data_IF_579009230439
#
_entry.id   IF_579009230439
#
_cell.length_a   1.000
_cell.length_b   1.000
_cell.length_c   1.000
_cell.angle_alpha   90.00
_cell.angle_beta   90.00
_cell.angle_gamma   90.00
#
_symmetry.space_group_name_H-M   'P 1'
#
loop_
_entity.id
_entity.type
_entity.pdbx_description
1 polymer ?
#
# COMPACT_ATOMS: atom_id res chain seq x y z
N UNK A 1 18.64 -18.80 -3.68
CA UNK A 1 19.02 -20.00 -3.37
C UNK A 1 18.34 -20.71 -2.42
N UNK A 2 17.71 -21.78 -2.40
CA UNK A 2 16.90 -22.58 -1.58
C UNK A 2 18.01 -23.97 -1.16
N UNK A 3 18.23 -23.98 0.12
CA UNK A 3 19.24 -25.52 0.26
C UNK A 3 19.65 -25.65 2.23
N UNK A 4 20.33 -26.35 2.28
CA UNK A 4 20.30 -26.62 3.75
C UNK A 4 20.58 -25.85 4.58
N UNK A 5 21.83 -24.44 4.50
CA UNK A 5 22.12 -23.36 4.71
C UNK A 5 21.30 -22.23 4.83
N UNK A 6 20.05 -22.09 3.55
CA UNK A 6 19.30 -21.60 3.37
C UNK A 6 18.07 -21.72 3.14
N UNK A 7 17.29 -22.87 3.96
CA UNK A 7 15.73 -23.59 4.40
C UNK A 7 14.84 -22.81 4.03
N UNK A 8 14.72 -21.45 3.89
CA UNK A 8 13.44 -20.85 3.69
C UNK A 8 13.83 -19.23 2.33
N UNK A 9 12.61 -19.01 1.46
CA UNK A 9 13.24 -18.10 0.54
C UNK A 9 11.73 -17.58 0.33
N UNK A 10 12.05 -15.96 0.55
CA UNK A 10 10.88 -15.41 -0.13
C UNK A 10 11.03 -15.23 -1.59
N UNK A 11 10.85 -14.90 -2.67
CA UNK A 11 10.75 -14.58 -4.13
C UNK A 11 9.25 -14.10 -4.87
N UNK A 12 9.54 -13.44 -5.83
CA UNK A 12 8.69 -12.97 -6.62
C UNK A 12 8.64 -13.47 -8.25
N UNK A 13 7.45 -14.09 -8.82
CA UNK A 13 7.63 -14.46 -9.97
C UNK A 13 7.68 -13.59 -10.88
N UNK A 14 7.51 -13.44 -12.30
CA UNK A 14 7.24 -12.35 -13.09
C UNK A 14 5.43 -11.90 -12.93
N UNK A 15 4.24 -12.76 -12.71
CA UNK A 15 3.20 -12.27 -12.99
C UNK A 15 2.93 -11.84 -11.42
N UNK A 16 3.82 -11.37 -10.75
CA UNK A 16 3.63 -10.72 -9.71
C UNK A 16 2.91 -11.99 -8.50
N UNK A 17 3.40 -12.90 -8.54
CA UNK A 17 3.06 -13.96 -7.25
C UNK A 17 4.27 -13.77 -6.11
N UNK A 18 3.78 -13.96 -5.30
CA UNK A 18 4.42 -14.01 -3.96
C UNK A 18 4.47 -15.77 -3.70
N UNK A 19 6.03 -15.97 -3.81
CA UNK A 19 6.07 -17.90 -3.66
C UNK A 19 7.18 -17.33 -1.94
N UNK A 20 6.43 -18.43 -1.40
CA UNK A 20 7.57 -18.39 0.05
C UNK A 20 7.28 -20.18 -0.10
N UNK A 21 8.82 -20.29 0.38
CA UNK A 21 9.27 -21.81 0.91
C UNK A 21 9.65 -22.08 2.06
N UNK A 22 9.86 -23.25 2.90
CA UNK A 22 10.42 -23.51 3.88
C UNK A 22 10.68 -25.16 3.61
N UNK A 23 11.82 -25.18 3.70
CA UNK A 23 12.40 -26.74 3.67
C UNK A 23 12.11 -28.07 5.04
N UNK A 24 12.26 -29.02 4.84
CA UNK A 24 12.57 -29.52 5.85
C UNK A 24 13.77 -29.34 6.21
N UNK A 25 13.79 -29.94 7.83
CA UNK A 25 13.21 -30.33 8.84
C UNK A 25 12.49 -28.63 9.88
N UNK A 26 12.62 -28.05 9.01
CA UNK A 26 12.17 -26.95 9.93
C UNK A 26 10.18 -26.85 9.56
N UNK A 27 10.07 -27.03 8.14
CA UNK A 27 8.59 -27.44 7.92
C UNK A 27 8.06 -28.91 8.18
N UNK A 28 7.03 -28.96 8.75
CA UNK A 28 6.16 -30.30 9.20
C UNK A 28 4.84 -30.28 8.33
N UNK A 29 5.05 -31.86 7.94
CA UNK A 29 5.57 -33.06 7.77
C UNK A 29 6.78 -32.93 6.85
N UNK A 30 6.64 -31.66 5.98
CA UNK A 30 7.62 -31.70 4.98
C UNK A 30 7.61 -30.27 4.26
N UNK A 31 8.62 -30.22 3.28
CA UNK A 31 8.80 -28.66 2.46
C UNK A 31 7.35 -28.35 2.71
N UNK A 32 7.26 -26.94 3.02
CA UNK A 32 5.82 -26.25 2.51
C UNK A 32 5.98 -25.09 0.98
N UNK A 33 4.98 -25.26 0.30
CA UNK A 33 5.19 -23.96 -0.26
C UNK A 33 4.24 -22.94 -0.02
N UNK A 34 4.41 -21.91 -0.37
CA UNK A 34 3.06 -20.62 -0.35
C UNK A 34 2.84 -20.13 -1.02
N UNK A 35 2.03 -19.93 -1.92
CA UNK A 35 1.70 -18.45 -3.03
C UNK A 35 0.92 -18.08 -3.10
N UNK A 36 0.92 -16.71 -3.40
CA UNK A 36 0.28 -15.37 -3.16
C UNK A 36 0.23 -14.68 -4.71
N UNK A 37 -0.96 -14.99 -5.01
CA UNK A 37 -1.52 -15.13 -6.72
C UNK A 37 -2.10 -13.77 -6.91
N UNK A 38 -1.40 -12.43 -6.91
CA UNK A 38 -2.54 -11.09 -7.12
C UNK A 38 -3.38 -11.41 -7.69
N UNK A 39 -4.69 -10.67 -7.89
CA UNK A 39 -5.73 -10.61 -8.52
C UNK A 39 -5.63 -10.00 -10.30
N UNK A 40 -5.99 -10.30 -10.95
CA UNK A 40 -5.26 -9.58 -12.07
C UNK A 40 -6.35 -8.52 -12.34
N UNK A 41 -7.58 -8.12 -11.95
CA UNK A 41 -8.62 -7.88 -12.08
C UNK A 41 -9.01 -6.33 -10.93
N UNK A 42 -9.19 -5.18 -10.86
CA UNK A 42 -9.83 -4.86 -9.84
C UNK A 42 -11.14 -4.31 -10.05
N UNK A 43 -11.67 -4.64 -8.86
CA UNK A 43 -13.30 -4.11 -9.05
C UNK A 43 -13.36 -2.68 -8.99
N UNK A 44 -14.66 -2.54 -9.98
CA UNK A 44 -15.14 -1.16 -10.26
C UNK A 44 -16.13 -0.75 -8.36
N UNK A 45 -16.17 0.61 -8.32
CA UNK A 45 -17.11 0.86 -7.39
C UNK A 45 -18.57 0.25 -7.05
N UNK A 46 -19.36 0.08 -8.90
CA UNK A 46 -20.03 -0.43 -8.95
C UNK A 46 -20.57 -1.69 -8.76
N UNK A 47 -19.72 -2.67 -8.79
CA UNK A 47 -19.40 -3.76 -8.73
C UNK A 47 -19.74 -4.33 -6.86
N UNK A 48 -18.63 -3.01 -6.33
CA UNK A 48 -18.35 -3.48 -5.00
C UNK A 48 -20.03 -3.28 -4.38
N UNK A 49 -20.66 -2.30 -5.15
CA UNK A 49 -22.54 -1.76 -4.74
C UNK A 49 -23.11 -3.00 -5.07
N UNK A 50 -22.74 -3.69 -6.18
CA UNK A 50 -23.82 -4.71 -6.43
C UNK A 50 -23.67 -5.74 -5.56
N UNK A 51 -22.56 -6.41 -5.09
CA UNK A 51 -22.09 -7.01 -4.38
C UNK A 51 -22.39 -7.05 -2.82
N UNK A 52 -22.91 -5.79 -2.61
CA UNK A 52 -23.29 -5.49 -1.17
C UNK A 52 -22.24 -4.91 -0.22
N UNK A 53 -21.11 -4.50 -0.55
CA UNK A 53 -19.79 -3.95 -0.04
C UNK A 53 -19.93 -2.97 0.37
N UNK A 54 -20.69 -2.19 -0.30
CA UNK A 54 -20.88 -0.95 -0.15
C UNK A 54 -22.03 -0.35 -0.72
N UNK A 55 -23.05 0.69 -0.06
CA UNK A 55 -24.23 0.94 -0.42
C UNK A 55 -23.97 1.96 -1.04
N UNK A 56 -25.37 2.45 -1.80
CA UNK A 56 -25.34 2.88 -3.20
C UNK A 56 -24.91 4.84 -2.58
N UNK A 57 -25.40 5.22 -1.26
CA UNK A 57 -25.41 5.98 -0.71
C UNK A 57 -23.76 6.42 -0.26
N UNK A 58 -23.41 5.10 0.05
CA UNK A 58 -21.74 5.65 0.80
C UNK A 58 -21.01 5.81 -0.86
N UNK A 59 -21.19 5.02 -1.94
CA UNK A 59 -20.42 5.12 -3.24
C UNK A 59 -20.82 6.15 -3.76
N UNK A 60 -21.89 7.04 -3.43
CA UNK A 60 -21.66 8.30 -4.15
C UNK A 60 -20.98 8.97 -3.30
N UNK A 61 -20.72 9.02 -2.45
CA UNK A 61 -20.14 10.31 -1.47
C UNK A 61 -18.52 9.92 -1.50
N UNK A 62 -18.50 8.65 -1.98
CA UNK A 62 -16.74 8.32 -2.13
C UNK A 62 -16.00 8.64 -3.59
N UNK A 63 -17.21 8.73 -4.32
CA UNK A 63 -16.89 9.43 -5.72
C UNK A 63 -16.64 10.77 -5.76
N UNK A 64 -17.85 11.34 -4.31
CA UNK A 64 -17.27 12.87 -4.73
C UNK A 64 -16.29 13.10 -3.88
N UNK A 65 -15.73 12.38 -2.96
CA UNK A 65 -14.20 12.69 -2.31
C UNK A 65 -13.18 12.53 -3.23
N UNK A 66 -13.15 11.47 -4.41
CA UNK A 66 -12.50 11.19 -5.21
C UNK A 66 -12.12 12.47 -6.07
N UNK A 67 -13.64 12.92 -6.91
CA UNK A 67 -13.73 13.77 -8.40
C UNK A 67 -13.60 15.27 -7.51
N UNK A 68 -13.70 15.69 -6.19
CA UNK A 68 -13.23 16.73 -5.48
C UNK A 68 -11.70 16.71 -5.06
N UNK A 69 -10.85 15.55 -5.53
CA UNK A 69 -9.47 15.44 -5.06
C UNK A 69 -9.38 15.59 -3.22
N UNK A 70 -10.44 15.43 -2.79
CA UNK A 70 -10.42 15.50 -0.83
C UNK A 70 -8.80 14.24 -0.73
N UNK A 71 -8.04 14.38 0.32
CA UNK A 71 -6.94 13.46 0.54
C UNK A 71 -8.22 12.71 1.70
N UNK A 72 -7.61 11.25 1.83
CA UNK A 72 -8.63 10.43 2.58
C UNK A 72 -7.55 9.49 3.30
N UNK A 73 -8.11 8.48 3.86
CA UNK A 73 -7.27 7.35 4.17
C UNK A 73 -8.50 6.08 4.49
N UNK A 74 -7.78 5.06 3.95
CA UNK A 74 -8.58 3.69 4.39
C UNK A 74 -7.92 2.87 5.32
N UNK A 75 -8.73 3.36 6.47
CA UNK A 75 -8.72 2.28 7.71
C UNK A 75 -9.20 0.57 7.68
N UNK A 76 -8.64 0.00 8.54
CA UNK A 76 -9.68 -1.27 8.53
C UNK A 76 -8.64 -2.79 9.10
N UNK A 77 -8.37 -3.54 9.57
CA UNK A 77 -7.97 -4.88 9.76
C UNK A 77 -7.63 -5.16 8.88
N UNK A 78 -6.77 -6.82 9.15
CA UNK A 78 -5.75 -7.39 7.77
C UNK A 78 -7.26 -7.82 7.16
N UNK A 79 -7.20 -7.93 6.00
CA UNK A 79 -8.23 -8.65 4.83
C UNK A 79 -9.27 -8.12 5.01
N UNK A 80 -9.37 -7.33 5.48
CA UNK A 80 -10.80 -6.04 5.37
C UNK A 80 -11.44 -5.46 4.16
N UNK A 81 -10.46 -5.62 3.46
CA UNK A 81 -10.55 -4.83 1.43
C UNK A 81 -10.22 -3.43 2.00
N UNK A 82 -9.34 -3.34 2.59
CA UNK A 82 -8.66 -1.69 2.40
C UNK A 82 -8.20 -1.18 0.75
N UNK A 83 -7.28 -2.21 0.26
CA UNK A 83 -6.70 -2.19 -1.03
C UNK A 83 -7.50 -2.25 -2.17
N UNK A 84 -8.24 -3.70 -2.14
CA UNK A 84 -9.95 -3.40 -2.76
C UNK A 84 -10.09 -2.01 -2.94
N UNK A 85 -10.58 -1.50 -2.05
CA UNK A 85 -11.49 -0.36 -2.01
C UNK A 85 -10.84 1.30 -2.49
N UNK A 86 -9.45 0.82 -1.98
CA UNK A 86 -8.44 2.11 -2.28
C UNK A 86 -8.21 1.62 -4.19
N UNK A 87 -7.74 0.85 -4.70
CA UNK A 87 -7.65 0.40 -6.05
C UNK A 87 -9.36 0.69 -6.82
N UNK A 88 -10.06 0.50 -6.46
CA UNK A 88 -11.68 1.09 -7.18
C UNK A 88 -11.69 2.09 -7.30
N UNK A 89 -11.59 3.28 -6.36
CA UNK A 89 -11.28 4.86 -6.13
C UNK A 89 -10.28 5.14 -7.02
N UNK A 90 -9.36 4.64 -6.59
CA UNK A 90 -7.96 5.09 -7.69
C UNK A 90 -8.10 4.83 -9.20
N UNK A 91 -9.12 4.36 -9.70
CA UNK A 91 -9.93 3.81 -11.12
C UNK A 91 -10.86 5.00 -11.45
N UNK A 92 -11.72 5.47 -10.42
CA UNK A 92 -12.32 6.50 -10.71
C UNK A 92 -11.35 7.42 -10.85
N UNK A 93 -10.01 8.34 -11.12
CA UNK A 93 -9.21 9.18 -10.79
C UNK A 93 -9.44 9.64 -12.70
N UNK A 94 -9.14 10.77 -12.50
CA UNK A 94 -9.49 11.32 -14.62
C UNK A 94 -8.15 11.02 -14.49
N UNK A 95 -8.39 10.36 -16.03
CA UNK A 95 -7.19 9.85 -16.73
C UNK A 95 -6.17 10.70 -16.94
N UNK A 96 -5.96 12.01 -17.37
CA UNK A 96 -5.43 12.64 -17.25
C UNK A 96 -4.62 13.31 -15.66
N UNK A 97 -4.78 13.10 -14.76
CA UNK A 97 -3.78 13.23 -13.67
C UNK A 97 -3.19 11.63 -13.50
N UNK A 98 -2.08 12.05 -12.89
CA UNK A 98 -0.76 11.39 -12.56
C UNK A 98 -1.07 10.88 -10.97
N UNK A 99 -1.28 9.52 -11.20
CA UNK A 99 -1.13 8.78 -9.60
C UNK A 99 0.20 7.76 -9.48
N UNK A 100 1.04 8.52 -8.43
CA UNK A 100 2.23 7.61 -8.04
C UNK A 100 1.77 7.35 -6.70
N UNK A 101 2.35 5.58 -7.00
CA UNK A 101 1.71 4.32 -5.77
C UNK A 101 3.42 4.07 -5.33
N UNK A 102 2.99 4.36 -3.80
CA UNK A 102 4.36 3.96 -3.19
C UNK A 102 3.84 2.25 -2.15
N UNK A 103 4.49 1.57 -2.14
CA UNK A 103 3.86 0.41 -1.17
C UNK A 103 6.00 -0.50 -1.24
N UNK A 104 5.63 -1.16 0.05
CA UNK A 104 6.56 -2.23 0.43
C UNK A 104 6.33 -3.43 -0.74
N UNK A 105 5.37 -3.64 -1.05
CA UNK A 105 5.55 -4.77 -1.68
C UNK A 105 4.02 -4.27 -2.93
N UNK A 106 3.91 -4.22 -4.03
CA UNK A 106 3.44 -3.51 -5.37
C UNK A 106 2.04 -4.72 -5.19
N UNK A 107 1.00 -4.13 -4.28
CA UNK A 107 -0.11 -4.76 -4.64
C UNK A 107 -1.61 -4.13 -5.15
N UNK A 108 -1.24 -2.83 -5.05
CA UNK A 108 -2.15 -1.55 -5.44
C UNK A 108 -2.14 -2.03 -7.19
N UNK A 109 -3.32 -2.11 -7.75
CA UNK A 109 -3.26 -1.93 -9.65
C UNK A 109 -4.59 -1.55 -9.85
N UNK A 110 -5.23 -0.26 -9.81
CA UNK A 110 -6.05 0.31 -10.10
C UNK A 110 -6.08 0.00 -11.85
N UNK A 111 -7.04 0.57 -12.26
CA UNK A 111 -7.12 0.28 -13.79
C UNK A 111 -7.32 1.54 -13.89
N UNK A 112 -6.00 2.15 -14.69
CA UNK A 112 -6.10 3.71 -14.64
C UNK A 112 -4.56 3.82 -15.40
N UNK A 113 -4.88 4.89 -16.92
CA UNK A 113 -3.78 4.81 -17.98
C UNK A 113 -2.71 5.24 -17.30
N UNK A 114 -2.66 6.09 -16.08
CA UNK A 114 -1.32 6.83 -16.04
C UNK A 114 -0.91 6.85 -14.42
N UNK A 115 -0.64 5.38 -14.15
CA UNK A 115 -0.28 4.78 -12.68
C UNK A 115 1.41 4.42 -12.86
N UNK A 116 2.18 5.48 -11.70
CA UNK A 116 3.44 5.22 -11.34
C UNK A 116 3.95 4.32 -10.19
N UNK A 117 4.15 3.20 -10.41
CA UNK A 117 4.17 1.99 -9.05
C UNK A 117 5.99 2.40 -8.83
N UNK A 118 6.11 2.67 -7.61
CA UNK A 118 7.31 2.57 -6.69
C UNK A 118 7.13 1.60 -5.66
N UNK A 119 8.08 0.57 -5.56
CA UNK A 119 8.02 -0.72 -4.45
C UNK A 119 9.21 -0.25 -3.86
N UNK A 120 9.46 -0.54 -2.43
CA UNK A 120 10.33 -0.86 -1.58
C UNK A 120 11.19 -2.34 -1.57
N UNK A 121 12.58 -1.89 -1.22
CA UNK A 121 13.70 -3.02 -1.87
C UNK A 121 13.96 -3.38 -0.24
N UNK A 122 13.72 -4.25 0.19
CA UNK A 122 14.41 -5.03 1.30
C UNK A 122 16.21 -5.25 1.01
N UNK A 123 17.14 -4.87 2.11
CA UNK A 123 18.81 -4.94 2.08
C UNK A 123 18.76 -6.63 1.42
N UNK A 124 19.67 -6.57 0.57
CA UNK A 124 20.74 -7.60 0.35
C UNK A 124 21.23 -8.70 1.15
N UNK A 125 21.87 -9.70 1.03
CA UNK A 125 22.43 -10.49 1.74
C UNK A 125 23.21 -10.20 2.53
N UNK A 126 23.66 -8.79 2.61
CA UNK A 126 25.09 -7.91 2.74
C UNK A 126 24.26 -6.89 3.84
N UNK A 127 23.42 -6.81 3.69
CA UNK A 127 22.34 -5.86 4.81
C UNK A 127 22.12 -4.84 4.00
N UNK A 128 22.92 -4.01 2.78
CA UNK A 128 23.21 -2.97 1.83
C UNK A 128 21.72 -2.75 0.77
N UNK A 129 21.57 -2.09 0.50
CA UNK A 129 20.67 -1.41 -1.10
C UNK A 129 19.00 -1.55 -0.28
N UNK A 130 18.79 -1.57 1.36
CA UNK A 130 17.92 -1.25 1.07
C UNK A 130 16.67 0.04 1.01
N UNK A 131 15.80 -0.10 0.60
CA UNK A 131 15.14 1.37 -0.19
C UNK A 131 13.73 1.21 0.62
N UNK A 132 13.34 1.85 2.00
CA UNK A 132 11.87 2.07 2.04
C UNK A 132 11.12 2.58 1.78
N UNK A 133 9.59 2.94 2.15
CA UNK A 133 8.33 3.81 1.79
C UNK A 133 8.94 5.08 1.78
N UNK A 134 9.43 5.50 2.62
CA UNK A 134 9.57 6.84 3.08
C UNK A 134 10.53 7.45 2.71
N UNK A 135 11.44 6.77 1.99
CA UNK A 135 12.36 7.25 1.00
C UNK A 135 12.01 7.37 -0.71
N UNK A 136 10.87 6.77 -0.88
CA UNK A 136 10.05 6.71 -2.05
C UNK A 136 9.31 7.71 -2.11
N UNK A 137 8.54 7.65 -1.14
CA UNK A 137 7.15 9.16 -0.64
C UNK A 137 8.17 10.05 -1.28
N UNK A 138 9.47 10.51 -0.52
CA UNK A 138 10.20 11.69 -1.34
C UNK A 138 10.49 12.11 -2.71
N UNK A 139 10.86 10.51 -3.27
CA UNK A 139 11.25 10.18 -4.80
C UNK A 139 9.69 11.00 -5.21
N UNK A 140 8.79 10.03 -4.88
CA UNK A 140 7.34 10.54 -5.77
C UNK A 140 7.24 12.24 -5.89
N UNK A 141 7.21 12.77 -4.73
CA UNK A 141 7.05 14.38 -4.67
C UNK A 141 7.83 14.88 -5.79
N UNK A 142 8.88 14.30 -6.03
CA UNK A 142 9.83 15.04 -6.90
C UNK A 142 9.22 14.69 -8.64
N UNK A 143 8.06 13.71 -8.39
CA UNK A 143 8.07 12.92 -10.10
C UNK A 143 6.57 13.70 -10.27
N UNK A 144 6.24 14.80 -9.42
CA UNK A 144 4.92 15.88 -10.10
C UNK A 144 4.01 15.04 -10.41
N UNK A 145 3.47 14.55 -8.83
CA UNK A 145 2.20 13.63 -8.51
C UNK A 145 1.08 14.60 -8.85
N UNK A 146 -0.15 13.94 -9.41
CA UNK A 146 -1.56 14.84 -9.41
C UNK A 146 -1.48 14.23 -7.97
N UNK A 147 -2.03 12.91 -7.46
CA UNK A 147 -2.06 11.78 -6.73
C UNK A 147 -1.02 10.90 -6.23
N UNK A 148 -0.37 11.32 -4.80
CA UNK A 148 0.50 10.69 -3.78
C UNK A 148 -0.16 9.47 -3.11
N UNK A 149 -0.22 8.06 -3.81
CA UNK A 149 -0.52 7.12 -2.86
C UNK A 149 0.19 6.39 -2.02
N UNK A 150 0.56 6.55 -0.82
CA UNK A 150 0.83 5.07 0.04
C UNK A 150 0.34 4.21 -0.10
N UNK A 151 0.46 2.93 -0.46
CA UNK A 151 -0.09 1.75 -0.34
C UNK A 151 -1.03 0.90 1.53
N UNK A 152 0.37 1.24 1.87
CA UNK A 152 0.24 1.23 3.51
C UNK A 152 0.66 1.84 4.42
N UNK A 153 0.59 2.64 5.24
CA UNK A 153 0.92 3.72 6.13
C UNK A 153 1.46 2.63 7.20
N UNK A 154 2.77 2.66 7.67
CA UNK A 154 2.94 1.16 8.69
C UNK A 154 4.07 2.30 9.56
N UNK A 155 4.68 3.28 9.16
CA UNK A 155 5.54 4.18 10.44
C UNK A 155 5.83 5.51 10.05
N UNK A 156 7.00 6.21 9.58
CA UNK A 156 7.81 7.45 9.54
C UNK A 156 6.79 8.26 8.33
N UNK A 157 6.64 7.45 7.47
CA UNK A 157 6.38 7.82 5.81
C UNK A 157 4.97 8.61 6.06
N UNK A 158 3.99 8.52 7.41
CA UNK A 158 3.48 9.17 7.04
C UNK A 158 3.29 10.73 7.84
N UNK A 159 4.75 11.10 8.20
CA UNK A 159 4.99 12.44 8.33
C UNK A 159 4.91 12.89 6.69
N UNK A 160 5.56 12.71 5.97
CA UNK A 160 6.25 12.93 4.32
C UNK A 160 4.86 12.93 3.67
N UNK A 161 3.60 11.80 3.79
CA UNK A 161 2.60 11.85 3.64
C UNK A 161 1.71 13.45 3.97
N UNK A 162 1.60 12.79 5.13
CA UNK A 162 0.76 14.36 5.21
C UNK A 162 1.30 15.72 5.57
N UNK A 163 2.53 15.73 5.39
CA UNK A 163 3.07 17.03 4.86
C UNK A 163 3.06 17.15 2.87
N UNK A 164 2.72 16.49 2.49
CA UNK A 164 2.70 16.46 0.94
C UNK A 164 1.34 16.51 1.03
N UNK A 165 0.23 16.00 1.52
CA UNK A 165 -1.05 16.50 1.40
C UNK A 165 -1.63 18.02 1.62
N UNK A 166 -0.57 18.66 2.64
CA UNK A 166 -0.92 20.09 3.30
C UNK A 166 -0.06 20.83 2.40
N UNK A 167 0.63 20.70 1.01
CA UNK A 167 1.88 21.81 0.83
C UNK A 167 0.80 21.50 -0.89
N UNK A 168 -0.10 21.12 -0.87
CA UNK A 168 -0.93 21.12 -2.91
C UNK A 168 -0.55 20.35 -3.14
N UNK A 169 -0.55 18.70 -2.88
CA UNK A 169 -0.95 17.43 -3.38
C UNK A 169 -2.02 17.17 -2.97
N UNK A 170 -3.20 17.94 -3.62
CA UNK A 170 -4.62 17.28 -2.61
C UNK A 170 -4.80 16.05 -3.44
N UNK A 171 -5.74 15.54 -3.01
CA UNK A 171 -6.30 13.76 -3.41
C UNK A 171 -5.22 12.77 -3.29
N UNK A 172 -4.22 13.03 -2.65
CA UNK A 172 -3.12 12.12 -1.85
C UNK A 172 -4.59 11.22 -0.82
N UNK A 173 -3.81 10.04 -0.97
CA UNK A 173 -4.63 9.03 -0.35
C UNK A 173 -3.45 7.72 -0.21
N UNK A 174 -3.99 6.81 0.99
CA UNK A 174 -2.73 5.29 1.95
C UNK A 174 -4.33 5.09 2.48
N UNK A 175 -3.75 3.64 2.99
CA UNK A 175 -4.29 2.46 3.98
C UNK A 175 -3.46 2.72 5.19
N UNK A 176 -4.24 2.28 6.23
CA UNK A 176 -3.74 2.32 7.69
C UNK A 176 -4.08 1.10 8.34
N UNK A 177 -3.35 0.72 9.25
CA UNK A 177 -4.08 -0.43 9.95
C UNK A 177 -4.28 0.20 11.06
N UNK A 178 -5.60 -0.27 11.38
CA UNK A 178 -6.75 0.79 12.79
C UNK A 178 -7.64 -0.40 12.78
N UNK A 179 -8.23 -0.39 13.95
CA UNK A 179 -9.63 -1.44 14.22
C UNK A 179 -10.58 -0.59 14.11
N UNK A 180 -10.77 0.79 14.21
CA UNK A 180 -11.72 2.15 13.83
C UNK A 180 -11.05 3.23 13.41
N UNK A 181 -12.29 4.08 12.62
CA UNK A 181 -11.50 4.96 12.64
C UNK A 181 -11.35 6.10 13.72
N UNK A 182 -11.78 5.81 14.85
CA UNK A 182 -11.40 6.66 16.22
C UNK A 182 -9.89 6.34 16.12
N UNK A 183 -9.74 4.82 15.90
CA UNK A 183 -8.18 4.62 16.47
C UNK A 183 -6.84 5.39 15.60
N UNK A 184 -7.44 5.87 14.25
CA UNK A 184 -6.69 6.62 13.26
C UNK A 184 -5.74 7.52 13.69
N UNK A 185 -6.28 8.78 14.52
CA UNK A 185 -5.54 9.62 14.94
C UNK A 185 -4.42 9.05 16.27
N UNK A 186 -4.48 8.42 16.74
CA UNK A 186 -3.65 7.95 18.09
C UNK A 186 -2.51 6.45 17.19
N UNK A 187 -3.03 6.24 16.29
CA UNK A 187 -2.13 5.40 14.88
C UNK A 187 -0.88 6.07 14.52
N UNK A 188 -1.88 7.51 14.44
CA UNK A 188 -0.27 8.27 13.45
C UNK A 188 0.71 8.97 14.56
N UNK A 189 0.25 9.20 15.20
CA UNK A 189 0.42 9.78 16.57
C UNK A 189 1.86 8.92 16.92
N UNK A 190 1.19 7.83 16.89
CA UNK A 190 2.34 6.57 17.33
C UNK A 190 3.54 6.55 16.05
N UNK A 191 2.32 6.32 15.40
CA UNK A 191 4.12 6.40 13.97
C UNK A 191 5.20 7.92 13.88
N UNK A 192 4.27 8.90 14.38
CA UNK A 192 5.36 10.46 14.94
C UNK A 192 6.00 10.23 15.53
N UNK A 193 5.95 9.56 16.78
CA UNK A 193 6.58 10.08 17.90
C UNK A 193 7.93 8.95 18.19
N UNK A 194 7.63 7.53 16.96
CA UNK A 194 8.65 6.66 16.73
C UNK A 194 9.86 7.17 15.69
N UNK A 195 10.14 8.30 15.63
CA UNK A 195 10.96 9.54 14.62
C UNK A 195 11.61 9.81 16.08
N UNK A 196 10.79 10.54 16.92
CA UNK A 196 11.67 11.40 17.88
C UNK A 196 12.49 10.63 18.84
N UNK A 197 12.54 8.91 19.08
CA UNK A 197 13.36 7.78 19.46
C UNK A 197 14.42 7.26 18.68
N UNK A 198 14.07 7.72 17.23
CA UNK A 198 15.35 7.15 16.41
C UNK A 198 16.39 8.11 16.24
N UNK A 199 16.12 9.68 16.85
CA UNK A 199 17.08 10.78 16.97
C UNK A 199 18.48 10.39 18.03
N UNK A 200 19.68 10.26 17.64
CA UNK A 200 20.80 10.19 18.32
C UNK A 200 20.76 11.45 19.27
N UNK A 201 20.36 11.48 20.93
CA UNK A 201 20.79 12.27 21.39
C UNK A 201 22.27 13.08 21.84
#
# INVERSE_FOLDING_TARGET
>A
RLDEGSPFVDARLPDGTRFHAVLAPLARPGTLVSLRVPRTRTFTVAELVASGTLSAGTARVLEAVVARRLAFLVSGGTGSGKTTLLAALLSLVAPEERVVVVEDASELRPDHPHVVALEGRPPNIEGAGAVDVRTLVRQALRMRPDRLVVGEVRGAEVVDLLAALNTGHEGGCGTLHANSALDVPARIEAYTLSLHDALPI
#
